data_IF_833378961065
#
_entry.id   IF_833378961065
#
_cell.length_a   1.000
_cell.length_b   1.000
_cell.length_c   1.000
_cell.angle_alpha   90.00
_cell.angle_beta   90.00
_cell.angle_gamma   90.00
#
_symmetry.space_group_name_H-M   'P 1'
#
loop_
_entity.id
_entity.type
_entity.pdbx_description
1 polymer ?
#
# COMPACT_ATOMS: atom_id res chain seq x y z
N UNK A 1 -5.88 9.11 23.54
CA UNK A 1 -4.49 8.00 22.56
C UNK A 1 -4.82 8.43 21.22
N UNK A 2 -3.66 8.40 21.01
CA UNK A 2 -3.23 8.31 19.61
C UNK A 2 -2.31 7.34 18.93
N UNK A 3 -3.03 6.62 17.72
CA UNK A 3 -2.37 5.32 16.84
C UNK A 3 -2.30 5.72 15.45
N UNK A 4 -0.81 5.81 14.96
CA UNK A 4 -0.51 5.83 13.71
C UNK A 4 -0.58 4.58 12.73
N UNK A 5 -1.02 4.92 11.34
CA UNK A 5 -0.92 3.60 10.52
C UNK A 5 -2.21 2.44 11.02
N UNK A 6 -2.33 1.95 10.01
CA UNK A 6 -3.87 0.61 10.59
C UNK A 6 -3.44 -0.35 11.39
N UNK A 7 -2.18 -1.10 11.20
CA UNK A 7 -1.65 -2.21 12.64
C UNK A 7 -2.14 -1.50 13.85
N UNK A 8 -1.42 -0.39 14.27
CA UNK A 8 -1.25 0.36 15.32
C UNK A 8 -2.80 0.64 15.83
N UNK A 9 -3.97 1.31 15.23
CA UNK A 9 -4.72 1.78 14.83
C UNK A 9 -5.43 0.14 15.73
N UNK A 10 -5.79 -0.62 15.04
CA UNK A 10 -6.20 -1.64 15.11
C UNK A 10 -6.36 -2.41 16.35
N UNK A 11 -4.55 -2.27 16.84
CA UNK A 11 -4.53 -2.84 18.29
C UNK A 11 -4.48 -2.50 19.21
N UNK A 12 -4.45 -0.53 19.09
CA UNK A 12 -5.07 0.51 20.62
C UNK A 12 -6.71 -0.05 20.23
N UNK A 13 -7.57 0.01 19.40
CA UNK A 13 -8.73 0.01 19.40
C UNK A 13 -9.17 -0.83 20.24
N UNK A 14 -8.30 -1.98 19.78
CA UNK A 14 -8.84 -3.39 20.59
C UNK A 14 -8.87 -3.70 21.68
N UNK A 15 -7.33 -2.92 22.48
CA UNK A 15 -7.11 -2.67 23.88
C UNK A 15 -7.69 -1.63 24.75
N UNK A 16 -8.14 -0.47 23.65
CA UNK A 16 -8.88 0.56 24.74
C UNK A 16 -10.50 0.53 24.53
N UNK A 17 -11.27 0.84 24.90
CA UNK A 17 -12.67 0.97 24.78
C UNK A 17 -13.02 2.04 25.54
N UNK A 18 -12.40 2.11 27.14
CA UNK A 18 -13.13 3.60 28.15
C UNK A 18 -12.34 4.70 27.65
N UNK A 19 -11.26 5.17 26.50
CA UNK A 19 -10.97 6.27 26.44
C UNK A 19 -11.12 6.61 24.72
N UNK A 20 -11.14 8.09 24.43
CA UNK A 20 -10.74 8.01 23.08
C UNK A 20 -9.86 7.37 22.57
N UNK A 21 -9.88 7.14 21.33
CA UNK A 21 -8.77 7.19 20.20
C UNK A 21 -8.50 7.60 19.31
N UNK A 22 -7.65 8.17 18.66
CA UNK A 22 -7.80 8.93 17.59
C UNK A 22 -6.48 8.49 16.46
N UNK A 23 -6.74 7.75 15.51
CA UNK A 23 -5.90 7.36 14.50
C UNK A 23 -5.81 8.10 13.24
N UNK A 24 -4.45 8.38 12.95
CA UNK A 24 -3.75 9.10 12.11
C UNK A 24 -3.23 7.69 10.69
N UNK A 25 -3.08 8.75 9.66
CA UNK A 25 -2.54 7.62 8.38
C UNK A 25 -2.83 6.04 8.23
N UNK A 26 -4.61 6.28 8.64
CA UNK A 26 -5.30 4.64 8.07
C UNK A 26 -5.98 5.18 6.40
N UNK A 27 -5.75 3.72 6.16
CA UNK A 27 -6.13 3.99 4.79
C UNK A 27 -7.71 3.62 4.63
N UNK A 28 -8.13 2.72 4.98
CA UNK A 28 -9.82 2.50 5.47
C UNK A 28 -9.85 2.37 6.54
N UNK A 29 -10.18 3.00 6.96
CA UNK A 29 -10.81 2.98 8.67
C UNK A 29 -11.72 2.14 9.04
N UNK A 30 -13.01 1.76 7.94
CA UNK A 30 -14.25 1.54 7.61
C UNK A 30 -13.63 -0.34 8.19
N UNK A 31 -13.20 0.04 6.37
CA UNK A 31 -12.32 -1.68 6.10
C UNK A 31 -11.76 -2.23 7.23
N UNK A 32 -11.16 -1.64 8.10
CA UNK A 32 -10.43 -2.00 9.04
C UNK A 32 -11.07 -2.49 10.18
N UNK A 33 -12.12 -1.81 10.65
CA UNK A 33 -13.07 -2.39 11.32
C UNK A 33 -12.84 -1.38 12.55
N UNK A 34 -12.17 0.10 12.55
CA UNK A 34 -12.19 1.08 13.22
C UNK A 34 -13.31 1.55 13.71
N UNK A 35 -14.50 1.78 12.43
CA UNK A 35 -15.58 3.22 12.38
C UNK A 35 -16.78 2.48 11.52
N UNK A 36 -17.88 2.53 12.29
CA UNK A 36 -18.80 2.49 11.52
C UNK A 36 -18.72 2.60 10.17
N UNK A 37 -18.67 4.38 10.38
CA UNK A 37 -18.26 4.82 8.59
C UNK A 37 -17.70 6.34 9.08
N UNK A 38 -16.74 6.25 7.62
CA UNK A 38 -16.16 7.97 7.82
C UNK A 38 -17.03 9.09 8.57
N UNK A 39 -18.28 9.37 8.32
CA UNK A 39 -19.10 10.24 8.95
C UNK A 39 -19.67 10.42 10.12
N UNK A 40 -19.97 9.41 10.53
CA UNK A 40 -20.45 8.22 11.74
C UNK A 40 -19.22 7.39 12.30
N UNK A 41 -18.57 7.69 12.64
CA UNK A 41 -17.87 6.70 13.78
C UNK A 41 -18.59 5.70 14.43
N UNK A 42 -19.45 6.37 14.99
CA UNK A 42 -19.97 5.33 16.17
C UNK A 42 -19.77 4.64 17.48
N UNK A 43 -18.31 4.80 17.75
CA UNK A 43 -18.06 4.22 19.21
C UNK A 43 -16.68 5.28 19.64
N UNK A 44 -15.87 5.00 20.17
CA UNK A 44 -14.51 6.01 20.89
C UNK A 44 -13.49 5.79 20.35
N UNK A 45 -13.54 5.65 18.78
CA UNK A 45 -12.35 5.89 18.12
C UNK A 45 -12.67 6.80 16.87
N UNK A 46 -11.80 7.56 16.39
CA UNK A 46 -11.95 8.39 15.13
C UNK A 46 -10.19 8.65 14.36
N UNK A 47 -10.88 9.35 13.39
CA UNK A 47 -9.28 9.97 13.21
C UNK A 47 -9.47 10.17 11.72
N UNK A 48 -8.15 10.52 10.90
CA UNK A 48 -7.91 11.34 9.62
C UNK A 48 -7.35 9.88 8.93
N UNK A 49 -8.02 9.96 7.55
CA UNK A 49 -7.84 8.72 6.45
C UNK A 49 -6.67 9.08 5.72
N UNK A 50 -5.65 8.33 5.38
CA UNK A 50 -4.60 8.57 4.10
C UNK A 50 -4.94 8.20 2.97
N UNK A 51 -6.14 7.88 2.94
CA UNK A 51 -6.41 6.89 0.85
C UNK A 51 -5.86 7.68 -0.31
N UNK A 52 -5.51 6.83 -1.23
CA UNK A 52 -4.28 6.90 -1.80
C UNK A 52 -5.21 6.74 -3.66
N UNK A 53 -4.76 7.56 -4.08
CA UNK A 53 -5.48 7.65 -5.34
C UNK A 53 -4.95 6.77 -6.80
N UNK A 54 -4.63 5.13 -5.99
CA UNK A 54 -4.34 3.65 -6.59
C UNK A 54 -4.44 3.86 -8.45
N UNK A 55 -5.55 4.17 -9.18
CA UNK A 55 -5.30 4.54 -10.14
C UNK A 55 -4.54 5.62 -10.90
N UNK A 56 -4.39 6.93 -9.95
CA UNK A 56 -3.72 7.82 -10.73
C UNK A 56 -2.40 7.43 -10.66
N UNK A 57 -1.97 6.77 -9.69
CA UNK A 57 -0.85 6.20 -9.23
C UNK A 57 -0.02 4.92 -10.43
N UNK A 58 -1.24 4.14 -10.81
CA UNK A 58 -1.00 3.40 -11.95
C UNK A 58 -1.07 3.77 -13.29
N UNK A 59 -1.93 5.01 -13.24
CA UNK A 59 -1.55 5.88 -14.76
C UNK A 59 -0.22 6.10 -15.12
N UNK A 60 0.10 6.75 -13.67
CA UNK A 60 1.70 7.41 -13.65
C UNK A 60 2.67 6.13 -14.16
N UNK A 61 2.75 4.78 -14.08
CA UNK A 61 3.71 4.18 -14.53
C UNK A 61 3.23 3.58 -16.75
N UNK A 62 1.78 4.03 -16.70
CA UNK A 62 1.23 4.02 -18.13
C UNK A 62 2.10 5.05 -19.48
N UNK A 63 2.33 6.31 -18.33
CA UNK A 63 2.44 7.52 -18.34
C UNK A 63 3.98 7.50 -18.71
N UNK A 64 4.68 6.78 -18.17
CA UNK A 64 6.10 6.22 -18.26
C UNK A 64 6.15 5.41 -18.82
N UNK A 65 5.56 4.44 -18.66
CA UNK A 65 5.80 3.11 -19.78
C UNK A 65 4.54 2.82 -20.44
N UNK A 66 4.48 3.45 -21.67
CA UNK A 66 3.15 2.83 -22.35
C UNK A 66 2.72 1.56 -22.87
N UNK A 67 3.58 0.95 -23.00
CA UNK A 67 3.72 -0.50 -23.32
C UNK A 67 3.55 -1.14 -22.36
N UNK A 68 3.59 -0.69 -21.43
CA UNK A 68 3.30 -1.39 -19.88
C UNK A 68 2.03 -2.41 -20.15
N UNK A 69 2.60 -4.10 -19.74
CA UNK A 69 0.65 -4.88 -19.65
C UNK A 69 0.55 -5.16 -18.28
N UNK A 70 1.51 -5.25 -17.13
CA UNK A 70 2.23 -5.77 -16.05
C UNK A 70 2.52 -4.76 -15.11
N UNK A 71 2.05 -5.22 -13.72
CA UNK A 71 2.43 -4.36 -12.54
C UNK A 71 2.13 -5.35 -11.40
N UNK A 72 3.76 -5.39 -10.98
CA UNK A 72 4.00 -6.13 -9.37
C UNK A 72 3.49 -5.34 -8.24
N UNK A 73 3.07 -6.18 -7.54
CA UNK A 73 3.01 -5.77 -6.45
C UNK A 73 3.47 -6.63 -5.24
N UNK A 74 4.03 -6.18 -4.48
CA UNK A 74 4.39 -6.99 -3.26
C UNK A 74 3.98 -6.30 -1.84
N UNK A 75 3.22 -7.16 -1.07
CA UNK A 75 2.40 -6.51 -0.14
C UNK A 75 1.94 -7.94 1.24
N UNK A 76 2.15 -6.93 2.45
CA UNK A 76 1.92 -7.94 3.59
C UNK A 76 0.30 -8.29 3.87
N UNK A 77 0.15 -9.61 3.37
CA UNK A 77 -0.83 -10.39 3.71
C UNK A 77 -1.91 -9.62 4.78
N UNK A 78 -1.21 -9.68 5.62
CA UNK A 78 -1.21 -9.14 7.18
C UNK A 78 -2.51 -8.14 7.56
N UNK A 79 -1.94 -7.18 6.61
CA UNK A 79 -1.94 -5.67 6.46
C UNK A 79 -3.06 -5.14 6.10
N UNK A 80 -4.59 -5.17 6.39
CA UNK A 80 -5.82 -4.86 6.17
C UNK A 80 -5.96 -3.44 5.31
N UNK A 81 -4.77 -2.47 5.27
CA UNK A 81 -4.65 -1.15 4.39
C UNK A 81 -3.88 -1.30 3.29
N UNK A 82 -3.41 -3.09 2.92
CA UNK A 82 -2.43 -3.11 1.68
C UNK A 82 -3.41 -3.63 0.82
N UNK A 83 -3.80 -4.63 1.66
CA UNK A 83 -5.53 -5.65 0.75
C UNK A 83 -6.16 -4.60 0.03
N UNK A 84 -7.00 -4.00 0.86
CA UNK A 84 -7.47 -2.50 0.10
C UNK A 84 -7.17 -2.07 -1.05
N UNK A 85 -5.81 -1.52 -1.10
CA UNK A 85 -5.13 -1.00 -2.06
C UNK A 85 -4.70 -2.11 -3.27
N UNK A 86 -4.21 -3.13 -2.48
CA UNK A 86 -4.31 -4.24 -3.77
C UNK A 86 -5.55 -4.75 -4.63
N UNK A 87 -6.51 -4.41 -3.84
CA UNK A 87 -8.21 -4.77 -4.79
C UNK A 87 -8.19 -3.44 -5.59
N UNK A 88 -8.28 -2.47 -5.47
CA UNK A 88 -8.24 -1.33 -5.65
C UNK A 88 -6.93 -1.28 -7.03
N UNK A 89 -5.70 -1.63 -6.92
CA UNK A 89 -4.85 -1.68 -8.19
C UNK A 89 -5.29 -3.14 -9.45
N UNK A 90 -6.04 -3.92 -8.84
CA UNK A 90 -6.79 -4.89 -9.53
C UNK A 90 -7.98 -4.48 -10.26
N UNK A 91 -8.73 -3.53 -10.07
CA UNK A 91 -9.80 -2.62 -10.78
C UNK A 91 -9.60 -1.78 -11.48
N UNK A 92 -8.45 -1.19 -10.95
CA UNK A 92 -7.91 0.13 -11.64
C UNK A 92 -6.86 -0.58 -13.05
N UNK A 93 -6.29 -1.56 -12.32
CA UNK A 93 -5.81 -2.15 -13.87
C UNK A 93 -6.56 -2.84 -15.10
N UNK A 94 -7.23 -3.36 -14.70
CA UNK A 94 -8.61 -3.83 -15.69
C UNK A 94 -8.92 -2.82 -16.64
N UNK A 95 -9.00 -1.60 -16.25
CA UNK A 95 -9.52 -0.21 -16.97
C UNK A 95 -8.36 0.22 -17.75
N UNK A 96 -6.94 0.23 -17.00
CA UNK A 96 -5.99 0.67 -17.61
C UNK A 96 -4.89 -0.72 -18.60
N UNK A 97 -5.12 -1.56 -19.03
CA UNK A 97 -5.31 -2.56 -19.80
C UNK A 97 -3.50 -2.95 -18.76
N UNK A 98 -3.25 -3.33 -17.40
CA UNK A 98 -2.29 -4.07 -16.77
C UNK A 98 -2.75 -5.04 -15.77
N UNK A 99 -2.18 -6.00 -16.25
CA UNK A 99 -2.45 -7.06 -15.36
C UNK A 99 -1.63 -7.07 -14.35
N UNK A 100 -2.03 -7.49 -13.13
CA UNK A 100 -1.90 -7.09 -11.33
C UNK A 100 -0.89 -8.78 -11.08
N UNK A 101 0.42 -8.63 -10.64
CA UNK A 101 0.64 -9.67 -10.35
C UNK A 101 1.33 -9.43 -8.83
N UNK A 102 0.92 -10.54 -7.81
CA UNK A 102 0.90 -10.57 -6.48
C UNK A 102 1.99 -11.45 -6.04
N UNK A 103 3.18 -10.59 -4.81
CA UNK A 103 3.80 -11.34 -4.34
C UNK A 103 3.18 -11.03 -2.36
N UNK A 104 3.00 -11.92 -2.14
CA UNK A 104 2.81 -11.97 -0.30
C UNK A 104 3.54 -12.14 0.51
N UNK A 105 4.12 -11.64 1.52
CA UNK A 105 4.81 -11.45 2.38
C UNK A 105 3.97 -11.44 3.51
N UNK A 106 4.89 -12.01 5.11
CA UNK A 106 4.50 -11.83 6.48
C UNK A 106 5.73 -10.96 7.45
N UNK A 107 6.21 -10.48 6.67
CA UNK A 107 7.17 -9.52 7.07
C UNK A 107 8.68 -8.78 6.81
N UNK A 108 9.07 -8.34 6.66
CA UNK A 108 9.52 -7.31 5.53
C UNK A 108 11.06 -8.04 5.52
N UNK A 109 11.76 -9.10 6.15
CA UNK A 109 13.01 -9.75 5.71
C UNK A 109 12.52 -11.12 4.23
N UNK A 110 11.15 -11.00 3.81
CA UNK A 110 10.87 -11.67 3.30
C UNK A 110 10.64 -10.95 1.82
N UNK A 111 10.80 -9.53 2.18
CA UNK A 111 10.50 -8.48 0.71
C UNK A 111 11.38 -8.44 -0.56
N UNK A 112 12.73 -9.01 -0.62
CA UNK A 112 13.82 -9.02 -1.24
C UNK A 112 13.19 -10.57 -2.24
N UNK A 113 12.70 -11.38 -1.31
CA UNK A 113 11.97 -12.85 -2.13
C UNK A 113 10.85 -12.41 -2.69
N UNK A 114 10.13 -11.72 -2.05
CA UNK A 114 8.79 -11.19 -2.75
C UNK A 114 8.59 -10.43 -4.01
N UNK A 115 9.37 -9.51 -4.30
CA UNK A 115 9.92 -8.78 -5.48
C UNK A 115 10.47 -9.83 -6.63
N UNK A 116 11.70 -10.65 -6.33
CA UNK A 116 12.34 -11.29 -6.37
C UNK A 116 10.66 -12.03 -7.21
N UNK A 117 10.25 -12.71 -7.20
CA UNK A 117 9.03 -13.59 -7.76
C UNK A 117 8.55 -12.90 -8.38
N UNK A 118 8.43 -11.33 -8.44
CA UNK A 118 7.74 -10.76 -9.48
C UNK A 118 8.40 -10.45 -10.89
N UNK A 119 9.20 -11.61 -10.90
CA UNK A 119 10.25 -11.64 -12.65
C UNK A 119 9.59 -11.40 -13.79
N UNK A 120 10.27 -10.32 -14.70
CA UNK A 120 8.73 -10.19 -16.04
C UNK A 120 8.04 -9.61 -15.73
N UNK A 121 7.58 -8.69 -14.79
CA UNK A 121 6.71 -7.18 -15.03
C UNK A 121 7.61 -5.94 -15.51
N UNK A 122 6.21 -5.18 -16.03
CA UNK A 122 6.49 -4.17 -16.57
C UNK A 122 7.02 -2.53 -15.64
N UNK A 123 6.57 -3.21 -14.69
CA UNK A 123 6.83 -2.21 -13.20
C UNK A 123 6.17 -2.80 -11.92
N UNK A 124 6.56 -1.95 -10.57
CA UNK A 124 6.36 -2.29 -9.33
C UNK A 124 5.38 -1.02 -8.56
N UNK A 125 4.34 -1.52 -7.96
CA UNK A 125 3.45 -0.41 -7.46
C UNK A 125 3.69 -1.07 -5.76
N UNK A 126 3.97 -0.01 -4.60
CA UNK A 126 3.95 0.14 -3.41
C UNK A 126 3.13 0.16 -2.83
N UNK A 127 2.45 -0.17 -2.05
CA UNK A 127 1.17 0.32 -1.41
C UNK A 127 1.67 1.01 0.07
N UNK A 128 1.05 1.61 0.62
CA UNK A 128 0.99 2.05 1.96
C UNK A 128 1.23 0.96 2.86
N UNK A 129 2.08 -0.33 2.71
CA UNK A 129 2.60 -1.38 3.25
C UNK A 129 3.80 -0.97 4.00
N UNK A 130 3.04 -1.14 5.54
CA UNK A 130 4.40 -1.20 6.19
C UNK A 130 5.88 -1.86 6.79
N UNK A 131 5.37 -3.62 5.93
CA UNK A 131 6.52 -3.90 6.08
C UNK A 131 7.74 -3.93 5.33
N UNK A 132 6.69 -3.70 3.53
CA UNK A 132 7.57 -3.05 2.24
C UNK A 132 8.30 -1.66 2.34
N UNK A 133 7.18 -0.68 2.90
CA UNK A 133 8.13 0.39 3.20
C UNK A 133 9.01 0.66 3.99
N UNK A 134 9.29 0.05 5.00
CA UNK A 134 10.20 -0.61 5.98
C UNK A 134 11.88 -0.82 5.42
N UNK A 135 11.15 -1.95 3.76
CA UNK A 135 12.70 -1.90 3.19
C UNK A 135 12.44 -1.20 1.52
N UNK A 136 12.00 -0.42 1.67
CA UNK A 136 12.08 0.06 0.27
C UNK A 136 13.07 -0.08 -0.38
N UNK A 137 14.46 0.26 -0.21
CA UNK A 137 15.59 0.05 -0.72
C UNK A 137 15.69 -1.07 -1.56
N UNK A 138 15.35 -2.09 -0.91
CA UNK A 138 15.13 -3.50 -1.87
C UNK A 138 14.53 -3.59 -2.99
N UNK A 139 13.37 -2.86 -2.97
CA UNK A 139 11.92 -3.02 -3.65
C UNK A 139 12.83 -2.15 -5.01
N UNK A 140 13.64 -1.19 -4.90
CA UNK A 140 13.96 0.69 -5.57
C UNK A 140 15.17 -0.43 -6.11
N UNK A 141 16.09 -0.95 -5.32
CA UNK A 141 17.24 -1.96 -6.13
C UNK A 141 16.91 -2.68 -6.71
N UNK A 142 16.01 -3.76 -7.14
CA UNK A 142 15.67 -4.94 -7.73
C UNK A 142 14.65 -3.84 -9.09
N UNK A 143 13.83 -2.70 -8.94
CA UNK A 143 13.11 -2.24 -9.73
C UNK A 143 14.57 -1.35 -10.92
N UNK A 144 15.87 -1.00 -10.13
CA UNK A 144 16.94 -0.46 -10.83
C UNK A 144 17.94 -1.26 -11.79
N UNK A 145 17.82 -2.20 -10.78
CA UNK A 145 18.52 -3.62 -11.70
C UNK A 145 17.51 -4.53 -12.86
N UNK A 146 16.47 -4.80 -12.62
CA UNK A 146 15.48 -4.63 -13.80
C UNK A 146 15.40 -3.38 -15.09
N UNK A 147 15.45 -2.58 -14.25
CA UNK A 147 15.05 -1.03 -15.19
C UNK A 147 13.77 -1.00 -15.36
N UNK A 148 12.75 -1.12 -14.24
CA UNK A 148 11.79 -1.32 -14.28
C UNK A 148 11.14 0.22 -13.05
N UNK A 149 10.19 0.86 -13.92
CA UNK A 149 10.09 1.87 -12.81
C UNK A 149 9.58 1.66 -11.22
N UNK A 150 9.62 2.08 -10.28
CA UNK A 150 8.50 1.87 -9.50
C UNK A 150 7.86 2.70 -8.48
N UNK A 151 6.64 2.71 -8.66
CA UNK A 151 5.95 3.58 -8.31
C UNK A 151 5.47 3.51 -6.75
N UNK A 152 5.17 4.47 -6.06
CA UNK A 152 4.20 4.40 -4.71
C UNK A 152 3.58 5.12 -4.51
N UNK A 153 3.15 4.60 -2.98
CA UNK A 153 1.40 5.06 -2.44
C UNK A 153 1.78 6.12 -1.56
N UNK A 154 3.35 6.40 -1.25
CA UNK A 154 3.22 7.60 -0.53
C UNK A 154 4.88 8.61 -0.80
N UNK A 155 4.42 9.57 -0.78
CA UNK A 155 5.74 10.59 -0.69
C UNK A 155 7.15 10.46 -0.37
N UNK A 156 7.38 9.91 0.70
CA UNK A 156 8.69 10.18 1.38
C UNK A 156 9.56 8.69 0.46
N UNK A 157 8.81 8.13 0.08
CA UNK A 157 9.28 6.88 -0.83
C UNK A 157 9.80 7.42 -2.34
N UNK A 158 9.98 8.46 -2.60
CA UNK A 158 10.16 8.89 -3.78
C UNK A 158 11.53 9.85 -3.55
N UNK A 159 11.24 10.16 -2.36
CA UNK A 159 13.15 11.08 -2.14
C UNK A 159 13.85 8.80 -1.52
N UNK A 160 13.17 8.36 -1.55
CA UNK A 160 14.05 7.04 -1.13
C UNK A 160 14.43 6.08 -2.37
N UNK A 161 13.99 6.67 -3.35
CA UNK A 161 14.13 6.14 -4.81
C UNK A 161 13.21 6.08 -5.73
N UNK A 162 12.06 5.61 -5.32
CA UNK A 162 10.80 5.53 -6.00
C UNK A 162 10.41 6.84 -7.04
N UNK A 163 10.14 6.13 -8.48
CA UNK A 163 9.71 6.79 -9.38
C UNK A 163 9.10 8.44 -9.36
N UNK A 164 7.46 7.81 -8.57
CA UNK A 164 6.43 8.82 -8.24
C UNK A 164 5.89 7.99 -7.18
N UNK A 165 4.57 8.58 -7.11
CA UNK A 165 3.54 8.39 -6.16
C UNK A 165 2.17 9.36 -7.18
#
# INVERSE_FOLDING_TARGET
MAAIATPAAQGTASAVKDKPVVFMAVTDPKGAELVASDEAPGGNVTGVSDRNPVKEQLQLLKDVKPDATTVGIVYNSGEANSKVQVDQAKEAGKELGLEVKEATITNSSEVQQGVQSLSGVDGIYVPTDNAVVSALETVVGYGKEQRIPVISADIDSVERGALGT
#
